data_IF_469272322471
#
_entry.id   IF_469272322471
#
_cell.length_a   1.000
_cell.length_b   1.000
_cell.length_c   1.000
_cell.angle_alpha   90.00
_cell.angle_beta   90.00
_cell.angle_gamma   90.00
#
_symmetry.space_group_name_H-M   'P 1'
#
loop_
_entity.id
_entity.type
_entity.pdbx_description
1 polymer ?
#
# COMPACT_ATOMS: atom_id res chain seq x y z
N UNK A 1 -4.37 -22.17 42.11
CA UNK A 1 -2.91 -21.25 42.33
C UNK A 1 -2.44 -20.29 40.99
N UNK A 2 -3.02 -19.20 40.31
CA UNK A 2 -2.48 -18.86 38.99
C UNK A 2 -1.88 -17.37 39.93
N UNK A 3 -1.06 -16.96 39.32
CA UNK A 3 -0.13 -15.71 39.73
C UNK A 3 1.43 -15.51 38.68
N UNK A 4 2.12 -16.19 38.87
CA UNK A 4 2.90 -15.79 38.50
C UNK A 4 3.40 -15.96 36.69
N UNK A 5 3.29 -16.71 36.08
CA UNK A 5 2.55 -16.85 34.55
C UNK A 5 2.56 -15.29 34.34
N UNK A 6 1.46 -14.28 34.74
CA UNK A 6 1.04 -13.22 34.40
C UNK A 6 2.08 -12.04 34.58
N UNK A 7 2.80 -12.03 35.56
CA UNK A 7 3.45 -10.93 36.14
C UNK A 7 4.91 -10.75 34.82
N UNK A 8 5.79 -12.31 34.87
CA UNK A 8 6.62 -12.10 33.94
C UNK A 8 6.52 -11.81 32.77
N UNK A 9 5.29 -12.43 32.08
CA UNK A 9 4.78 -11.85 30.53
C UNK A 9 5.04 -10.32 30.13
N UNK A 10 4.35 -9.80 31.63
CA UNK A 10 4.16 -7.92 31.40
C UNK A 10 5.28 -7.32 31.36
N UNK A 11 6.33 -8.03 32.32
CA UNK A 11 7.93 -7.41 32.62
C UNK A 11 8.62 -7.72 31.03
N UNK A 12 8.38 -8.50 29.94
CA UNK A 12 8.54 -9.28 29.13
C UNK A 12 8.12 -7.71 27.91
N UNK A 13 6.95 -8.23 27.95
CA UNK A 13 6.56 -7.04 27.34
C UNK A 13 6.96 -5.44 27.40
N UNK A 14 7.16 -4.46 28.80
CA UNK A 14 7.76 -3.20 29.15
C UNK A 14 8.92 -3.60 28.56
N UNK A 15 9.48 -4.93 28.90
CA UNK A 15 11.23 -4.53 28.31
C UNK A 15 11.28 -4.79 26.64
N UNK A 16 10.19 -5.14 26.39
CA UNK A 16 10.26 -5.02 24.46
C UNK A 16 9.51 -3.02 24.38
N UNK A 17 8.08 -3.09 24.75
CA UNK A 17 8.12 -1.42 24.51
C UNK A 17 9.00 -0.68 24.49
N UNK A 18 9.96 -0.93 25.95
CA UNK A 18 11.04 0.42 25.82
C UNK A 18 12.63 -0.29 25.11
N UNK A 19 12.34 -0.77 24.55
CA UNK A 19 13.64 -1.11 23.73
C UNK A 19 12.85 -0.71 21.82
N UNK A 20 11.60 -0.85 21.93
CA UNK A 20 11.41 -0.02 20.63
C UNK A 20 11.13 1.45 20.89
N UNK A 21 10.90 1.80 22.35
CA UNK A 21 10.77 3.54 21.89
C UNK A 21 12.30 3.76 22.08
N UNK A 22 13.68 3.11 22.29
CA UNK A 22 14.74 3.72 22.19
C UNK A 22 15.10 3.18 20.50
N UNK A 23 14.74 2.57 19.93
CA UNK A 23 14.95 2.25 18.37
C UNK A 23 13.66 2.98 17.53
N UNK A 24 13.15 3.60 17.94
CA UNK A 24 11.82 4.48 17.25
C UNK A 24 12.50 6.26 17.14
N UNK A 25 13.35 5.83 16.18
CA UNK A 25 14.49 7.49 15.95
C UNK A 25 13.18 8.84 15.06
N UNK A 26 11.84 8.09 15.11
CA UNK A 26 10.97 9.03 14.26
C UNK A 26 10.10 9.52 15.34
N UNK A 27 10.40 9.27 16.37
CA UNK A 27 8.80 9.76 17.45
C UNK A 27 7.41 9.10 16.91
N UNK A 28 6.01 10.04 17.39
CA UNK A 28 4.96 9.80 17.02
C UNK A 28 5.14 9.86 15.36
N UNK A 29 3.73 9.00 14.97
CA UNK A 29 3.71 9.67 13.32
C UNK A 29 2.62 10.91 13.26
N UNK A 30 3.47 11.69 12.78
CA UNK A 30 2.16 12.65 12.20
C UNK A 30 1.30 12.61 11.41
N UNK A 31 0.00 13.60 11.53
CA UNK A 31 -0.83 13.40 10.87
C UNK A 31 -1.35 13.24 9.33
N UNK A 32 -0.20 13.77 8.63
CA UNK A 32 -0.11 13.54 7.10
C UNK A 32 0.89 12.22 6.88
N UNK A 33 1.49 11.62 8.00
CA UNK A 33 2.28 10.13 7.95
C UNK A 33 1.18 9.07 8.54
N UNK A 34 0.21 9.27 9.13
CA UNK A 34 -1.03 8.23 9.11
C UNK A 34 -1.99 8.12 8.28
N UNK A 35 -1.97 9.13 7.26
CA UNK A 35 -3.01 9.43 5.85
C UNK A 35 -2.36 8.75 4.72
N UNK A 36 -0.97 8.88 4.71
CA UNK A 36 -0.26 8.56 3.63
C UNK A 36 0.22 6.74 3.98
N UNK A 37 0.42 6.82 4.94
CA UNK A 37 0.15 4.89 5.74
C UNK A 37 -0.55 4.01 5.26
N UNK A 38 -2.30 4.68 5.72
CA UNK A 38 -3.88 4.18 5.25
C UNK A 38 -3.93 4.47 4.06
N UNK A 39 -4.05 4.83 2.90
CA UNK A 39 -3.88 5.21 1.63
C UNK A 39 -2.80 4.51 1.01
N UNK A 40 -1.61 4.06 1.47
CA UNK A 40 -1.02 2.95 0.22
C UNK A 40 0.09 4.04 -0.30
N UNK A 41 0.15 5.69 0.35
CA UNK A 41 0.81 6.24 -1.03
C UNK A 41 2.25 6.71 -0.20
N UNK A 42 2.82 6.18 1.04
CA UNK A 42 4.13 6.21 1.86
C UNK A 42 5.18 4.97 0.48
N UNK A 43 6.05 5.52 0.70
CA UNK A 43 7.26 4.98 0.26
C UNK A 43 7.56 3.84 0.70
N UNK A 44 7.97 2.18 0.15
CA UNK A 44 7.81 1.08 0.75
C UNK A 44 9.09 1.25 2.28
N UNK A 45 10.17 1.71 2.35
CA UNK A 45 11.41 2.19 3.46
C UNK A 45 10.15 2.85 4.12
N UNK A 46 9.94 3.76 4.00
CA UNK A 46 8.62 4.70 5.22
C UNK A 46 7.97 3.74 5.91
N UNK A 47 6.80 3.31 5.39
CA UNK A 47 5.74 2.42 5.12
C UNK A 47 6.51 0.99 6.21
N UNK A 48 7.30 0.39 5.92
CA UNK A 48 8.12 -0.80 6.80
C UNK A 48 8.63 0.16 8.51
N UNK A 49 9.30 0.97 8.44
CA UNK A 49 9.30 1.50 9.88
C UNK A 49 7.94 2.08 10.35
N UNK A 50 7.40 2.47 10.09
CA UNK A 50 5.96 2.64 10.37
C UNK A 50 5.62 0.94 11.06
N UNK A 51 5.64 0.34 10.07
CA UNK A 51 5.01 -0.97 10.61
C UNK A 51 5.62 -1.83 11.71
N UNK A 52 6.72 -1.06 11.58
CA UNK A 52 8.02 -1.74 13.09
C UNK A 52 7.72 -0.65 14.23
N UNK A 53 7.12 0.50 14.05
CA UNK A 53 6.40 1.59 15.11
C UNK A 53 5.01 1.22 15.77
N UNK A 54 4.25 1.03 15.04
CA UNK A 54 3.24 0.42 15.40
C UNK A 54 3.22 -0.90 15.83
N UNK A 55 4.14 -1.78 16.10
CA UNK A 55 3.95 -2.78 17.19
C UNK A 55 4.30 -2.24 18.22
N UNK A 56 4.85 -1.31 18.77
CA UNK A 56 5.60 -0.84 20.03
C UNK A 56 4.93 0.20 20.73
N UNK A 57 4.30 0.92 19.47
CA UNK A 57 3.49 2.03 19.97
C UNK A 57 1.74 2.10 20.00
N UNK A 58 1.29 2.21 20.87
CA UNK A 58 -0.50 2.07 21.00
C UNK A 58 -0.98 3.03 20.54
N UNK A 59 -0.51 4.25 20.98
CA UNK A 59 -0.96 5.47 20.24
C UNK A 59 -1.49 6.16 19.08
N UNK A 60 -0.35 5.46 18.40
CA UNK A 60 -0.22 5.45 16.39
C UNK A 60 -0.63 4.29 15.95
N UNK A 61 -1.19 3.09 16.96
CA UNK A 61 -1.99 2.11 16.27
C UNK A 61 -3.53 2.91 16.21
N UNK A 62 -3.54 3.41 17.57
CA UNK A 62 -4.95 3.86 17.61
C UNK A 62 -5.76 5.11 16.62
N UNK A 63 -4.65 5.89 15.92
CA UNK A 63 -5.02 7.12 15.54
C UNK A 63 -5.02 6.32 13.89
N UNK A 64 -4.24 5.21 13.42
CA UNK A 64 -4.50 4.44 12.14
C UNK A 64 -5.83 3.95 12.02
N UNK A 65 -6.15 3.12 13.33
CA UNK A 65 -7.63 2.64 13.23
C UNK A 65 -8.55 3.49 13.22
N UNK A 66 -8.56 4.84 13.68
CA UNK A 66 -9.96 5.86 13.58
C UNK A 66 -9.53 6.57 11.86
N UNK A 67 -7.91 6.43 11.50
CA UNK A 67 -8.18 7.31 9.94
C UNK A 67 -8.66 6.40 9.08
N UNK A 68 -8.60 4.68 9.65
CA UNK A 68 -9.05 3.48 8.60
C UNK A 68 -10.24 3.67 8.58
N UNK A 69 -11.07 3.66 10.19
CA UNK A 69 -12.66 3.50 9.83
C UNK A 69 -13.01 5.15 9.43
N UNK A 70 -12.80 6.16 9.49
CA UNK A 70 -13.41 7.30 8.63
C UNK A 70 -12.68 6.96 7.08
N UNK A 71 -11.90 6.52 6.77
CA UNK A 71 -11.70 5.98 5.21
C UNK A 71 -12.64 5.23 4.14
N UNK A 72 -13.25 4.31 5.62
CA UNK A 72 -13.78 3.25 4.98
C UNK A 72 -15.24 4.29 5.23
N UNK A 73 -15.47 4.42 6.14
CA UNK A 73 -17.33 5.30 6.32
C UNK A 73 -17.32 6.39 5.09
N UNK A 74 -16.22 6.78 4.15
CA UNK A 74 -16.26 7.69 3.52
C UNK A 74 -16.77 6.80 1.91
N UNK A 75 -16.06 5.57 1.98
CA UNK A 75 -16.45 4.72 0.86
C UNK A 75 -17.66 4.15 0.71
N UNK A 76 -18.23 3.42 1.90
CA UNK A 76 -19.56 3.09 2.13
C UNK A 76 -20.60 4.10 1.50
N UNK A 77 -20.83 5.32 2.06
CA UNK A 77 -21.28 6.32 1.75
C UNK A 77 -21.17 6.74 0.25
N UNK A 78 -20.14 6.20 -0.27
CA UNK A 78 -19.92 6.78 -2.05
C UNK A 78 -20.66 5.28 -2.33
N UNK A 79 -21.12 4.39 -2.07
CA UNK A 79 -21.49 3.48 -2.26
C UNK A 79 -22.71 3.31 -2.52
N UNK A 80 -23.61 4.42 -1.57
CA UNK A 80 -24.99 4.50 -1.51
C UNK A 80 -24.85 5.88 -2.86
N UNK A 81 -24.12 6.22 -3.24
CA UNK A 81 -23.94 7.12 -4.35
C UNK A 81 -24.14 5.86 -5.56
N UNK A 82 -24.57 6.10 -6.83
CA UNK A 82 -24.81 5.03 -7.98
C UNK A 82 -23.66 5.03 -8.78
N UNK A 83 -21.93 5.01 -8.15
CA UNK A 83 -21.24 4.87 -9.01
C UNK A 83 -20.47 3.14 -9.13
N UNK A 84 -21.20 2.79 -9.87
CA UNK A 84 -20.77 1.44 -10.06
C UNK A 84 -20.23 1.17 -10.71
N UNK A 85 -19.47 0.17 -11.29
CA UNK A 85 -18.51 -0.60 -12.22
C UNK A 85 -19.51 -1.33 -13.32
N UNK A 86 -19.78 -0.56 -14.96
CA UNK A 86 -20.31 -1.42 -15.79
C UNK A 86 -20.32 -2.56 -15.86
N UNK A 87 -21.23 -2.93 -16.31
CA UNK A 87 -21.93 -4.38 -15.78
C UNK A 87 -21.34 -5.25 -16.99
N UNK A 88 -20.28 -4.77 -18.17
CA UNK A 88 -20.26 -5.93 -19.00
C UNK A 88 -18.83 -5.54 -18.17
N UNK A 89 -18.39 -5.11 -17.25
CA UNK A 89 -16.78 -5.21 -16.30
C UNK A 89 -17.06 -6.53 -16.08
N UNK A 90 -17.63 -6.30 -15.01
CA UNK A 90 -18.40 -7.15 -14.00
C UNK A 90 -18.70 -8.59 -14.16
N UNK A 91 -19.17 -8.73 -15.78
CA UNK A 91 -19.56 -10.24 -16.32
C UNK A 91 -18.05 -10.52 -16.61
N UNK A 92 -16.95 -9.43 -17.29
CA UNK A 92 -15.85 -10.15 -17.43
C UNK A 92 -15.17 -10.62 -16.24
N UNK A 93 -15.04 -10.00 -15.22
CA UNK A 93 -14.41 -10.59 -13.90
C UNK A 93 -15.17 -11.73 -13.06
N UNK A 94 -16.46 -11.96 -13.58
CA UNK A 94 -17.03 -13.03 -13.19
C UNK A 94 -16.39 -14.38 -13.98
N UNK A 95 -16.00 -13.87 -15.66
CA UNK A 95 -15.63 -14.80 -16.50
C UNK A 95 -14.43 -15.84 -15.97
N UNK A 96 -13.71 -14.69 -15.13
CA UNK A 96 -12.03 -15.07 -14.99
C UNK A 96 -11.67 -16.41 -14.66
N UNK A 97 -13.02 -16.48 -13.35
CA UNK A 97 -12.79 -17.85 -12.36
C UNK A 97 -13.07 -19.06 -13.29
N UNK A 98 -14.05 -19.13 -13.99
CA UNK A 98 -14.84 -19.95 -15.18
C UNK A 98 -13.62 -20.44 -16.34
N UNK A 99 -12.69 -19.39 -16.73
CA UNK A 99 -12.08 -19.84 -18.10
C UNK A 99 -10.52 -20.58 -17.67
N UNK A 100 -10.46 -20.10 -16.50
CA UNK A 100 -9.01 -20.90 -15.62
C UNK A 100 -8.18 -19.67 -16.50
N UNK A 101 -6.80 -19.86 -15.70
CA UNK A 101 -5.49 -18.83 -16.23
C UNK A 101 -4.81 -20.11 -17.73
N UNK A 102 -5.66 -19.17 -18.84
CA UNK A 102 -4.96 -20.24 -19.96
C UNK A 102 -3.53 -19.40 -19.58
N UNK A 103 -2.54 -20.32 -20.71
CA UNK A 103 -1.29 -20.10 -20.58
C UNK A 103 -0.60 -18.89 -20.87
N UNK A 104 -0.13 -18.74 -19.20
CA UNK A 104 0.29 -16.71 -19.30
C UNK A 104 1.13 -16.30 -20.89
N UNK A 105 1.39 -14.95 -21.07
CA UNK A 105 1.82 -14.96 -22.25
C UNK A 105 3.48 -15.13 -22.17
N UNK A 106 4.12 -15.64 -22.66
CA UNK A 106 5.26 -16.09 -22.93
C UNK A 106 6.17 -14.44 -22.83
N UNK A 107 7.35 -14.96 -22.27
CA UNK A 107 8.09 -13.68 -22.05
C UNK A 107 8.15 -12.60 -22.95
N UNK A 108 7.76 -12.86 -24.24
CA UNK A 108 8.00 -12.46 -26.00
C UNK A 108 6.53 -11.60 -26.26
N UNK A 109 5.61 -11.44 -25.58
CA UNK A 109 4.50 -11.11 -25.61
C UNK A 109 3.83 -10.68 -24.52
N UNK A 110 3.91 -9.00 -23.93
CA UNK A 110 3.54 -8.61 -22.79
C UNK A 110 1.91 -8.98 -23.04
N UNK A 111 1.53 -9.10 -21.81
CA UNK A 111 0.23 -8.95 -20.94
C UNK A 111 -0.61 -7.46 -20.91
N UNK A 112 -0.12 -6.30 -21.19
CA UNK A 112 -0.16 -5.04 -21.71
C UNK A 112 0.99 -4.45 -23.05
N UNK A 113 -0.12 -4.27 -24.31
CA UNK A 113 0.90 -3.14 -25.12
C UNK A 113 -0.16 -1.84 -24.71
N UNK A 114 0.58 -1.05 -24.12
CA UNK A 114 0.38 0.75 -23.89
C UNK A 114 -0.02 0.94 -25.33
N UNK A 115 -1.27 1.42 -25.29
CA UNK A 115 -1.03 2.90 -26.79
C UNK A 115 -0.24 3.07 -27.02
N UNK A 116 0.72 2.98 -27.64
CA UNK A 116 1.92 4.01 -28.02
C UNK A 116 1.58 5.38 -29.19
N UNK A 117 1.29 6.15 -29.10
CA UNK A 117 0.50 6.91 -29.59
C UNK A 117 1.63 6.86 -30.66
N UNK A 118 1.89 7.31 -32.02
CA UNK A 118 2.69 7.96 -32.96
C UNK A 118 3.42 9.23 -32.39
N UNK A 119 3.38 9.61 -31.40
CA UNK A 119 4.21 10.77 -30.96
C UNK A 119 5.29 10.73 -29.86
N UNK A 120 4.75 9.33 -28.95
CA UNK A 120 5.67 9.05 -27.94
C UNK A 120 7.11 8.28 -28.53
N UNK A 121 6.89 7.76 -29.66
CA UNK A 121 7.99 6.92 -30.82
C UNK A 121 9.06 8.22 -30.78
N UNK A 122 7.96 9.27 -31.96
CA UNK A 122 8.77 10.44 -32.22
C UNK A 122 9.49 11.30 -31.42
N UNK A 123 9.35 11.20 -30.38
CA UNK A 123 9.79 12.04 -28.92
C UNK A 123 10.67 10.93 -28.76
N UNK A 124 10.66 9.81 -28.74
CA UNK A 124 12.07 9.01 -28.22
C UNK A 124 13.32 8.94 -29.20
N UNK A 125 13.00 8.77 -30.51
CA UNK A 125 13.79 9.17 -31.31
C UNK A 125 14.50 10.48 -31.63
N UNK A 126 13.68 11.47 -31.23
CA UNK A 126 14.26 12.48 -31.16
C UNK A 126 15.39 12.68 -29.69
N UNK A 127 15.18 12.06 -28.63
CA UNK A 127 15.90 12.17 -27.40
C UNK A 127 17.23 11.17 -28.04
N UNK A 128 17.10 10.24 -29.13
CA UNK A 128 18.11 9.50 -28.78
C UNK A 128 19.28 10.19 -30.16
N UNK A 129 18.69 10.90 -30.86
CA UNK A 129 19.38 11.75 -32.01
C UNK A 129 20.34 13.09 -30.87
N UNK A 130 19.02 13.53 -30.23
CA UNK A 130 19.73 14.62 -29.79
C UNK A 130 21.37 14.15 -28.67
N UNK A 131 20.86 12.61 -27.88
CA UNK A 131 21.91 12.20 -27.03
C UNK A 131 23.21 12.24 -28.09
N UNK A 132 23.71 11.78 -29.18
CA UNK A 132 24.48 11.11 -30.06
C UNK A 132 25.30 12.22 -30.90
N UNK A 133 24.41 13.80 -30.40
CA UNK A 133 25.01 14.66 -31.09
C UNK A 133 25.84 15.37 -29.95
N UNK A 134 25.29 15.10 -28.77
CA UNK A 134 26.80 15.56 -27.36
C UNK A 134 27.55 14.95 -27.50
N UNK A 135 28.30 14.12 -28.07
CA UNK A 135 29.75 13.15 -27.92
C UNK A 135 30.15 13.76 -29.04
#
# INVERSE_FOLDING_TARGET
MPGIFNAAQAKVRDKAKARARRADTIGHLGPEAVVAFVDGEMPAKSAHRVRIHLVHCPECRAEIHQQRNASEWVRECSVESHVKAPDSLMAKLAGIAREGAGPGPDAATPAHQPRQDFLDKVEMVVRAIKHNQRG
#
